data_IF_637632838973
#
_entry.id   IF_637632838973
#
_cell.length_a   1.000
_cell.length_b   1.000
_cell.length_c   1.000
_cell.angle_alpha   90.00
_cell.angle_beta   90.00
_cell.angle_gamma   90.00
#
_symmetry.space_group_name_H-M   'P 1'
#
loop_
_entity.id
_entity.type
_entity.pdbx_description
1 polymer ?
#
# COMPACT_ATOMS: atom_id res chain seq x y z
N UNK A 1 5.13 8.28 -2.57
CA UNK A 1 5.43 6.82 -2.40
C UNK A 1 4.05 6.15 -2.42
N UNK A 2 4.25 5.06 -3.76
CA UNK A 2 3.15 4.40 -4.51
C UNK A 2 2.79 2.82 -3.24
N UNK A 3 1.69 2.91 -3.21
CA UNK A 3 1.07 1.63 -2.44
C UNK A 3 0.39 0.38 -3.54
N UNK A 4 0.82 -0.73 -3.76
CA UNK A 4 -0.03 -1.42 -4.50
C UNK A 4 -0.87 -2.40 -3.61
N UNK A 5 -2.04 -3.02 -3.63
CA UNK A 5 -3.22 -3.45 -2.42
C UNK A 5 -3.89 -4.35 -3.80
N UNK A 6 -3.74 -5.50 -3.19
CA UNK A 6 -4.11 -6.55 -4.14
C UNK A 6 -5.26 -6.84 -3.36
N UNK A 7 -6.39 -6.50 -4.28
CA UNK A 7 -7.90 -7.25 -3.40
C UNK A 7 -8.65 -8.32 -3.62
N UNK A 8 -8.42 -9.15 -2.88
CA UNK A 8 -9.38 -10.59 -3.24
C UNK A 8 -10.36 -10.58 -4.31
N UNK A 9 -10.34 -11.24 -5.32
CA UNK A 9 -11.26 -11.66 -5.98
C UNK A 9 -11.74 -10.35 -7.02
N UNK A 10 -10.83 -9.22 -7.39
CA UNK A 10 -10.61 -8.39 -7.73
C UNK A 10 -9.29 -9.00 -8.92
N UNK A 11 -10.03 -8.56 -10.19
CA UNK A 11 -8.47 -8.67 -11.18
C UNK A 11 -7.95 -7.17 -11.54
N UNK A 12 -8.03 -6.20 -10.52
CA UNK A 12 -7.33 -5.27 -10.64
C UNK A 12 -6.82 -5.01 -9.53
N UNK A 13 -5.54 -3.98 -9.20
CA UNK A 13 -4.93 -3.28 -7.81
C UNK A 13 -5.65 -2.08 -7.89
N UNK A 14 -5.59 -1.86 -6.46
CA UNK A 14 -5.45 -0.31 -6.26
C UNK A 14 -4.42 0.31 -5.79
N UNK A 15 -4.57 1.23 -6.53
CA UNK A 15 -2.70 1.63 -5.95
C UNK A 15 -2.95 3.59 -5.48
N UNK A 16 -2.53 3.85 -4.34
CA UNK A 16 -2.37 4.82 -3.61
C UNK A 16 -1.39 5.42 -3.14
N UNK A 17 -1.34 6.84 -3.84
CA UNK A 17 -0.08 7.66 -4.03
C UNK A 17 -0.09 8.44 -2.63
N UNK A 18 0.85 7.92 -1.31
CA UNK A 18 0.60 8.49 -0.25
C UNK A 18 1.98 9.43 0.33
N UNK A 19 2.12 10.33 1.32
CA UNK A 19 2.97 10.98 2.07
C UNK A 19 3.49 10.01 3.21
N UNK A 20 2.83 9.01 3.58
CA UNK A 20 3.54 8.69 4.79
C UNK A 20 4.67 7.92 4.20
N UNK A 21 5.36 7.52 5.59
CA UNK A 21 6.26 6.67 5.26
C UNK A 21 6.47 5.33 5.07
N UNK A 22 7.08 4.79 4.55
CA UNK A 22 6.91 3.14 4.69
C UNK A 22 6.46 2.28 5.57
N UNK A 23 7.54 2.53 6.81
CA UNK A 23 6.70 2.12 8.06
C UNK A 23 6.00 2.16 8.82
N UNK A 24 5.04 3.46 8.31
CA UNK A 24 3.69 3.69 8.75
C UNK A 24 2.98 3.09 7.85
N UNK A 25 2.94 2.57 6.57
CA UNK A 25 2.28 1.82 5.69
C UNK A 25 2.27 0.65 6.25
N UNK A 26 3.57 0.14 6.76
CA UNK A 26 3.59 -1.41 6.84
C UNK A 26 2.94 -1.75 8.50
N UNK A 27 2.89 -0.66 9.38
CA UNK A 27 2.16 -0.68 10.47
C UNK A 27 1.03 -0.90 10.30
N UNK A 28 0.38 0.15 9.84
CA UNK A 28 -1.25 -0.63 9.35
C UNK A 28 -1.88 -1.24 8.35
N UNK A 29 -0.66 -1.56 7.65
CA UNK A 29 -0.99 -3.23 6.80
C UNK A 29 -1.13 -4.44 7.94
N UNK A 30 -0.05 -4.53 8.78
CA UNK A 30 -0.23 -5.32 9.94
C UNK A 30 -1.15 -5.39 10.60
N UNK A 31 -2.14 -4.03 11.16
CA UNK A 31 -3.28 -3.89 12.11
C UNK A 31 -4.17 -4.40 11.37
N UNK A 32 -4.28 -4.35 10.17
CA UNK A 32 -5.79 -4.34 8.85
C UNK A 32 -5.46 -6.06 8.60
N UNK A 33 -4.04 -6.64 9.03
CA UNK A 33 -4.35 -8.13 8.55
C UNK A 33 -4.67 -9.35 10.23
N UNK A 34 -5.01 -8.26 11.37
CA UNK A 34 -4.53 -8.74 12.37
C UNK A 34 -6.43 -8.59 12.64
N UNK A 35 -7.10 -7.94 12.02
CA UNK A 35 -8.82 -7.84 12.24
C UNK A 35 -8.46 -5.93 11.72
N UNK A 36 -9.50 -5.47 11.31
CA UNK A 36 -9.79 -4.57 10.72
C UNK A 36 -9.40 -3.94 9.50
N UNK A 37 -9.95 -2.84 9.51
CA UNK A 37 -9.69 -1.74 7.53
C UNK A 37 -8.45 -1.41 7.60
N UNK A 38 -7.82 -2.07 6.46
CA UNK A 38 -6.79 -1.08 6.45
C UNK A 38 -6.91 1.14 5.45
N UNK A 39 -6.70 1.31 6.11
CA UNK A 39 -6.91 3.09 5.80
C UNK A 39 -5.71 4.04 5.79
N UNK A 40 -5.63 4.24 4.46
CA UNK A 40 -4.46 5.11 4.08
C UNK A 40 -5.12 6.10 3.13
N UNK A 41 -4.17 7.62 3.74
CA UNK A 41 -4.66 8.81 3.33
C UNK A 41 -3.74 9.02 2.14
N UNK A 42 -4.21 9.37 0.72
CA UNK A 42 -3.50 9.75 -0.58
C UNK A 42 -2.75 11.19 -0.53
N UNK A 43 -2.19 11.45 -1.44
CA UNK A 43 -1.31 12.85 -1.34
C UNK A 43 -2.52 13.78 -1.64
N UNK A 44 -3.46 13.62 -1.85
CA UNK A 44 -4.74 14.51 -2.80
C UNK A 44 -5.28 14.59 -1.45
N UNK A 45 -5.34 13.94 0.02
CA UNK A 45 -6.16 14.12 1.16
C UNK A 45 -7.33 12.79 1.16
N UNK A 46 -7.62 12.30 -0.19
CA UNK A 46 -8.40 11.55 0.32
C UNK A 46 -8.29 10.21 0.75
N UNK A 47 -9.03 9.22 1.38
CA UNK A 47 -9.45 8.50 2.08
C UNK A 47 -9.25 6.66 1.38
N UNK A 48 -8.69 6.16 1.38
CA UNK A 48 -9.08 4.89 1.01
C UNK A 48 -8.63 3.81 1.92
N UNK A 49 -10.02 3.23 2.16
CA UNK A 49 -10.08 2.23 2.88
C UNK A 49 -10.68 0.30 2.85
N UNK A 50 -9.91 -0.33 2.68
CA UNK A 50 -10.12 -1.75 2.42
C UNK A 50 -10.43 -2.26 3.68
N UNK A 51 -10.90 -3.28 3.55
CA UNK A 51 -11.48 -4.22 4.46
C UNK A 51 -10.14 -5.29 4.39
N UNK A 52 -10.16 -5.67 5.86
CA UNK A 52 -8.49 -5.76 6.23
C UNK A 52 -8.74 -7.79 5.37
N UNK A 53 -9.95 -7.92 5.65
CA UNK A 53 -10.06 -9.56 5.12
C UNK A 53 -10.30 -10.15 3.38
N UNK A 54 -10.58 -8.73 2.90
CA UNK A 54 -10.10 -8.58 1.31
C UNK A 54 -8.64 -8.46 0.99
N UNK A 55 -7.95 -8.22 1.95
CA UNK A 55 -6.75 -7.67 1.12
C UNK A 55 -5.69 -9.26 0.94
N UNK A 56 -5.48 -9.53 -0.57
CA UNK A 56 -4.62 -10.58 -1.26
C UNK A 56 -3.32 -9.96 -0.40
N UNK A 57 -2.46 -8.72 -1.02
CA UNK A 57 -1.90 -8.64 -0.76
C UNK A 57 -1.33 -7.12 -0.70
N UNK A 58 0.09 -6.63 -0.26
CA UNK A 58 0.18 -5.20 -0.06
C UNK A 58 1.90 -5.29 -0.62
N UNK A 59 2.21 -4.13 -1.70
CA UNK A 59 3.16 -4.04 -1.74
C UNK A 59 3.57 -2.49 -1.76
N UNK A 60 4.57 -2.39 -1.17
CA UNK A 60 4.86 -0.84 -0.21
C UNK A 60 6.16 -0.47 -1.17
N UNK A 61 5.80 0.55 -2.10
CA UNK A 61 7.14 1.10 -3.14
C UNK A 61 8.02 2.12 -1.98
N UNK A 62 9.48 1.99 -2.94
CA UNK A 62 10.50 2.73 -2.42
C UNK A 62 11.00 3.41 -3.14
N UNK A 63 11.16 4.78 -2.48
CA UNK A 63 11.84 5.77 -3.95
C UNK A 63 12.87 5.11 -4.13
N UNK A 64 13.81 4.93 -2.98
CA UNK A 64 15.10 4.17 -3.37
C UNK A 64 15.21 3.06 -4.65
N UNK A 65 13.80 2.82 -4.75
CA UNK A 65 13.87 1.63 -5.98
C UNK A 65 14.27 2.13 -7.24
N UNK A 66 13.78 3.84 -7.72
CA UNK A 66 13.66 4.13 -8.99
C UNK A 66 14.95 4.03 -9.43
N UNK A 67 16.13 4.42 -8.43
CA UNK A 67 17.72 5.20 -8.68
C UNK A 67 18.39 3.78 -8.70
N UNK A 68 17.79 2.83 -8.17
CA UNK A 68 18.92 1.44 -7.91
C UNK A 68 18.54 0.93 -9.59
N UNK A 69 17.15 1.41 -9.78
CA UNK A 69 17.00 0.77 -11.41
C UNK A 69 17.75 0.97 -12.09
N UNK A 70 18.64 0.93 -11.95
CA UNK A 70 19.68 0.97 -12.32
C UNK A 70 20.06 -0.03 -12.58
N UNK A 71 19.91 -0.64 -11.84
CA UNK A 71 20.05 -0.93 -12.39
C UNK A 71 20.33 -1.72 -12.46
N UNK A 72 19.97 -2.00 -11.63
CA UNK A 72 20.92 -2.18 -11.53
C UNK A 72 21.15 -2.85 -11.72
N UNK A 73 21.32 -3.35 -11.84
CA UNK A 73 21.30 -3.64 -12.08
C UNK A 73 22.19 -3.94 -12.51
#
# INVERSE_FOLDING_TARGET
MDVTIGVQNLPREVVVETEESADAVATAVKKALTGGPLELTDSRGRRVIVPGGAIGYVEIGSEEQRKVGFGAV
#
